data_IF_805025230728
#
_entry.id   IF_805025230728
#
_cell.length_a   1.000
_cell.length_b   1.000
_cell.length_c   1.000
_cell.angle_alpha   90.00
_cell.angle_beta   90.00
_cell.angle_gamma   90.00
#
_symmetry.space_group_name_H-M   'P 1'
#
loop_
_entity.id
_entity.type
_entity.pdbx_description
1 polymer ?
#
# COMPACT_ATOMS: atom_id res chain seq x y z
N UNK A 1 -23.06 8.27 -77.85
CA UNK A 1 -22.91 6.64 -78.10
C UNK A 1 -21.45 6.16 -78.50
N UNK A 2 -20.71 5.92 -77.04
CA UNK A 2 -19.19 5.72 -76.97
C UNK A 2 -19.00 4.34 -76.56
N UNK A 3 -18.54 3.56 -78.17
CA UNK A 3 -18.04 2.29 -77.94
C UNK A 3 -16.83 1.96 -76.69
N UNK A 4 -17.36 1.38 -75.56
CA UNK A 4 -16.43 0.41 -74.49
C UNK A 4 -15.11 -0.30 -75.65
N UNK A 5 -14.20 0.02 -75.17
CA UNK A 5 -12.91 -1.11 -76.30
C UNK A 5 -12.62 -2.12 -75.01
N UNK A 6 -13.05 -2.91 -75.22
CA UNK A 6 -12.93 -4.89 -74.60
C UNK A 6 -11.13 -5.16 -74.49
N UNK A 7 -10.58 -4.55 -73.74
CA UNK A 7 -9.35 -4.91 -73.52
C UNK A 7 -9.11 -6.62 -73.54
N UNK A 8 -8.54 -7.17 -74.64
CA UNK A 8 -8.17 -8.79 -74.47
C UNK A 8 -6.58 -9.05 -74.12
N UNK A 9 -6.09 -9.99 -72.78
CA UNK A 9 -5.29 -9.64 -72.28
C UNK A 9 -4.29 -10.06 -72.83
N UNK A 10 -3.10 -10.04 -73.27
CA UNK A 10 -2.16 -10.50 -74.25
C UNK A 10 -1.91 -12.20 -73.70
N UNK A 11 -1.72 -13.07 -74.63
CA UNK A 11 -0.58 -14.50 -74.45
C UNK A 11 0.34 -14.30 -74.06
N UNK A 12 1.20 -13.37 -73.97
CA UNK A 12 2.55 -13.34 -73.11
C UNK A 12 2.69 -13.00 -71.90
N UNK A 13 1.34 -12.89 -70.96
CA UNK A 13 1.13 -12.74 -69.62
C UNK A 13 1.20 -14.57 -69.07
N UNK A 14 3.06 -14.48 -68.96
CA UNK A 14 3.45 -15.82 -68.08
C UNK A 14 2.37 -15.06 -66.39
N UNK A 15 1.65 -15.69 -66.11
CA UNK A 15 1.22 -15.58 -65.14
C UNK A 15 1.63 -16.22 -64.00
N UNK A 16 2.96 -15.26 -63.35
CA UNK A 16 3.57 -15.86 -62.06
C UNK A 16 2.55 -16.04 -61.29
N UNK A 17 2.36 -17.60 -61.15
CA UNK A 17 1.64 -18.10 -59.93
C UNK A 17 2.57 -18.27 -58.82
N UNK A 18 2.58 -17.39 -57.54
CA UNK A 18 3.22 -17.23 -57.10
C UNK A 18 2.62 -18.27 -55.63
N UNK A 19 2.86 -19.37 -55.32
CA UNK A 19 2.47 -20.17 -54.70
C UNK A 19 2.02 -19.70 -53.42
N UNK A 20 1.20 -19.59 -52.93
CA UNK A 20 0.43 -18.52 -51.80
C UNK A 20 1.32 -19.74 -50.68
N UNK A 21 1.97 -18.78 -50.20
CA UNK A 21 2.12 -19.34 -48.23
C UNK A 21 2.78 -20.57 -48.16
N UNK A 22 2.87 -21.30 -48.81
CA UNK A 22 3.40 -22.83 -48.21
C UNK A 22 5.27 -22.59 -48.17
N UNK A 23 5.70 -21.76 -47.09
CA UNK A 23 7.02 -21.35 -47.07
C UNK A 23 7.51 -20.77 -45.49
N UNK A 24 6.35 -20.42 -44.69
CA UNK A 24 6.67 -20.03 -43.73
C UNK A 24 6.87 -21.27 -42.12
N UNK A 25 5.82 -21.93 -42.59
CA UNK A 25 5.45 -23.17 -41.30
C UNK A 25 6.70 -24.20 -41.34
N UNK A 26 8.00 -24.30 -42.66
CA UNK A 26 8.66 -25.44 -42.81
C UNK A 26 10.05 -25.39 -41.67
N UNK A 27 10.39 -24.49 -41.35
CA UNK A 27 11.65 -23.91 -40.20
C UNK A 27 10.96 -24.03 -38.80
N UNK A 28 9.30 -24.15 -38.64
CA UNK A 28 8.84 -23.52 -37.52
C UNK A 28 8.91 -25.80 -36.92
N UNK A 29 8.46 -26.16 -37.65
CA UNK A 29 8.73 -27.62 -37.73
C UNK A 29 9.73 -28.80 -36.84
N UNK A 30 10.94 -27.96 -36.74
CA UNK A 30 12.36 -28.67 -37.10
C UNK A 30 12.35 -28.90 -35.16
N UNK A 31 12.25 -27.95 -34.52
CA UNK A 31 12.60 -27.56 -32.86
C UNK A 31 11.38 -26.81 -32.07
N UNK A 32 10.63 -28.04 -32.09
CA UNK A 32 9.35 -27.54 -31.63
C UNK A 32 9.21 -27.03 -29.98
N UNK A 33 10.27 -27.81 -29.53
CA UNK A 33 11.11 -27.89 -27.97
C UNK A 33 11.81 -26.75 -27.91
N UNK A 34 12.30 -26.71 -28.49
CA UNK A 34 13.40 -24.88 -28.29
C UNK A 34 12.40 -23.86 -28.74
N UNK A 35 11.44 -23.42 -29.20
CA UNK A 35 10.81 -22.68 -29.42
C UNK A 35 9.82 -22.44 -27.91
N UNK A 36 9.28 -23.51 -27.79
CA UNK A 36 8.36 -23.83 -26.62
C UNK A 36 9.72 -23.33 -25.16
N UNK A 37 10.51 -23.36 -25.44
CA UNK A 37 11.68 -23.24 -24.18
C UNK A 37 11.79 -21.68 -24.24
N UNK A 38 11.87 -21.09 -25.42
CA UNK A 38 12.64 -19.85 -24.76
C UNK A 38 11.36 -18.84 -25.14
N UNK A 39 10.28 -19.38 -25.21
CA UNK A 39 9.16 -18.60 -24.93
C UNK A 39 8.47 -18.81 -23.52
N UNK A 40 8.94 -20.04 -23.07
CA UNK A 40 8.53 -20.20 -21.63
C UNK A 40 9.92 -19.33 -20.55
N UNK A 41 10.97 -19.22 -21.12
CA UNK A 41 11.77 -18.00 -20.47
C UNK A 41 11.63 -17.00 -20.46
N UNK A 42 11.19 -16.13 -21.97
CA UNK A 42 10.18 -15.34 -21.72
C UNK A 42 9.66 -14.61 -21.15
N UNK A 43 8.31 -15.80 -21.35
CA UNK A 43 7.48 -15.37 -20.18
C UNK A 43 8.22 -15.35 -18.51
N UNK A 44 8.98 -16.42 -18.12
CA UNK A 44 9.00 -16.64 -16.76
C UNK A 44 10.22 -14.68 -16.82
N UNK A 45 10.94 -14.73 -17.52
CA UNK A 45 11.38 -13.13 -17.79
C UNK A 45 10.42 -11.78 -17.33
N UNK A 46 9.77 -12.24 -18.12
CA UNK A 46 8.95 -10.92 -18.34
C UNK A 46 8.29 -10.63 -16.88
N UNK A 47 7.78 -12.02 -16.17
CA UNK A 47 6.73 -11.91 -15.20
C UNK A 47 8.15 -11.66 -13.75
N UNK A 48 9.30 -12.18 -13.91
CA UNK A 48 10.23 -11.78 -12.61
C UNK A 48 10.33 -9.96 -12.71
N UNK A 49 10.58 -9.26 -14.16
CA UNK A 49 10.22 -7.88 -14.48
C UNK A 49 9.33 -7.36 -13.62
N UNK A 50 8.27 -7.89 -14.07
CA UNK A 50 6.55 -7.32 -13.39
C UNK A 50 7.02 -6.89 -11.79
N UNK A 51 7.17 -8.22 -11.13
CA UNK A 51 7.07 -8.88 -9.96
C UNK A 51 7.96 -8.02 -9.32
N UNK A 52 9.22 -7.44 -10.15
CA UNK A 52 10.37 -6.63 -9.20
C UNK A 52 9.53 -5.30 -9.33
N UNK A 53 9.37 -4.89 -10.28
CA UNK A 53 8.72 -3.52 -10.50
C UNK A 53 8.10 -3.54 -9.26
N UNK A 54 6.42 -4.47 -9.58
CA UNK A 54 5.69 -4.43 -8.10
C UNK A 54 6.43 -4.61 -7.17
N UNK A 55 7.27 -5.03 -6.44
CA UNK A 55 7.91 -5.41 -5.21
C UNK A 55 8.87 -4.22 -4.43
N UNK A 56 9.61 -3.65 -5.07
CA UNK A 56 9.91 -2.42 -5.59
C UNK A 56 8.60 -0.98 -5.12
N UNK A 57 8.13 -0.95 -5.81
CA UNK A 57 6.92 -0.25 -5.96
C UNK A 57 5.83 -0.16 -4.88
N UNK A 58 5.71 -0.87 -4.20
CA UNK A 58 5.21 -1.77 -2.81
C UNK A 58 5.87 -1.33 -2.06
N UNK A 59 7.04 -1.51 -1.88
CA UNK A 59 7.95 -1.03 -0.48
C UNK A 59 7.98 0.14 -0.58
N UNK A 60 8.45 0.69 -1.43
CA UNK A 60 8.44 2.55 -1.45
C UNK A 60 6.85 2.62 -0.70
N UNK A 61 5.87 2.39 -1.34
CA UNK A 61 4.57 2.75 -0.80
C UNK A 61 4.67 2.68 0.72
N UNK A 62 4.62 1.53 1.31
CA UNK A 62 5.09 1.00 2.57
C UNK A 62 6.27 1.48 3.12
N UNK A 63 7.00 2.15 2.81
CA UNK A 63 8.11 2.88 3.73
C UNK A 63 7.64 4.39 4.10
N UNK A 64 6.96 5.26 3.31
CA UNK A 64 6.02 6.37 2.73
C UNK A 64 5.04 6.04 4.23
N UNK A 65 3.97 5.24 3.59
CA UNK A 65 2.90 4.93 4.81
C UNK A 65 3.64 4.68 6.27
N UNK A 66 4.47 4.19 6.69
CA UNK A 66 4.96 4.18 7.82
C UNK A 66 5.65 5.68 8.04
N UNK A 67 6.56 5.90 7.47
CA UNK A 67 7.33 7.42 8.30
C UNK A 67 6.20 8.69 8.24
N UNK A 68 4.55 8.36 7.42
CA UNK A 68 3.78 9.00 7.87
C UNK A 68 3.26 8.66 9.04
N UNK A 69 3.18 7.85 9.42
CA UNK A 69 2.28 7.12 11.07
C UNK A 69 3.44 7.42 11.52
N UNK A 70 4.71 7.14 11.53
CA UNK A 70 5.42 8.20 12.75
C UNK A 70 5.37 9.26 13.23
N UNK A 71 5.65 10.55 11.75
CA UNK A 71 5.24 11.62 12.16
C UNK A 71 3.75 12.24 12.61
N UNK A 72 2.78 11.55 12.23
CA UNK A 72 1.50 11.87 12.97
C UNK A 72 1.67 11.44 14.38
N UNK A 73 2.09 10.33 14.90
CA UNK A 73 2.25 9.67 16.28
C UNK A 73 3.11 10.54 16.93
N UNK A 74 4.53 11.22 16.43
CA UNK A 74 5.09 12.20 16.75
C UNK A 74 4.63 13.82 16.99
N UNK A 75 3.88 13.91 16.38
CA UNK A 75 3.09 15.70 16.66
C UNK A 75 1.52 15.45 17.36
N UNK A 76 1.03 13.99 17.52
CA UNK A 76 0.04 13.71 18.82
C UNK A 76 0.53 13.37 20.28
N UNK A 77 1.80 13.03 20.02
CA UNK A 77 2.10 12.71 21.63
C UNK A 77 2.85 14.32 22.04
N UNK A 78 3.19 15.24 20.99
CA UNK A 78 3.61 16.54 21.40
C UNK A 78 2.39 17.54 21.65
N UNK A 79 0.95 17.16 20.66
CA UNK A 79 0.06 17.68 21.46
C UNK A 79 -0.36 17.30 22.77
N UNK A 80 0.09 16.00 23.02
CA UNK A 80 -0.91 15.40 24.22
C UNK A 80 0.43 16.33 25.54
N UNK A 81 1.52 15.99 25.40
CA UNK A 81 2.80 16.64 26.12
C UNK A 81 1.85 18.21 26.64
N UNK A 82 1.49 18.54 25.66
CA UNK A 82 1.52 20.48 25.98
C UNK A 82 -0.16 20.52 26.65
N UNK A 83 -1.38 19.44 26.16
CA UNK A 83 -2.24 19.30 26.81
C UNK A 83 -1.84 19.03 28.25
N UNK A 84 -1.51 18.12 28.63
CA UNK A 84 -1.10 17.33 29.99
C UNK A 84 -0.01 18.52 30.62
N UNK A 85 1.01 19.48 30.07
CA UNK A 85 1.67 20.84 30.51
C UNK A 85 0.15 21.60 31.19
N UNK A 86 -0.46 22.27 30.30
CA UNK A 86 -1.62 23.21 30.55
C UNK A 86 -2.56 22.80 31.62
N UNK A 87 -2.84 21.18 31.69
CA UNK A 87 -3.26 20.42 32.50
C UNK A 87 -3.06 20.89 33.57
N UNK A 88 -1.79 20.22 34.13
CA UNK A 88 -0.67 20.52 35.24
C UNK A 88 -0.66 22.28 35.58
N UNK A 89 -0.94 23.14 35.37
CA UNK A 89 -0.71 24.44 35.57
C UNK A 89 -1.93 24.91 36.08
N UNK A 90 -3.26 24.22 35.31
CA UNK A 90 -4.45 24.50 35.62
C UNK A 90 -4.70 23.81 37.22
N UNK A 91 -4.48 22.75 37.77
CA UNK A 91 -4.65 22.06 38.49
C UNK A 91 -4.12 22.55 39.97
N UNK A 92 -2.92 22.82 39.60
CA UNK A 92 -1.82 23.61 40.66
C UNK A 92 -2.89 25.00 40.96
N UNK A 93 -3.65 25.50 40.19
CA UNK A 93 -4.48 27.11 40.65
C UNK A 93 -5.40 26.60 41.63
N UNK A 94 -5.67 25.22 41.12
CA UNK A 94 -7.63 24.76 42.06
C UNK A 94 -7.08 24.46 43.59
N UNK A 95 -7.29 25.50 44.16
CA UNK A 95 -7.51 25.70 45.54
C UNK A 95 -8.66 25.27 46.63
N UNK A 96 -8.79 24.93 47.28
CA UNK A 96 -10.64 24.71 48.16
C UNK A 96 -10.56 25.96 48.18
N UNK A 97 -9.96 27.31 48.18
CA UNK A 97 -10.52 28.63 48.60
C UNK A 97 -10.78 28.78 47.11
N UNK A 98 -10.06 28.37 45.94
CA UNK A 98 -10.80 29.02 45.02
C UNK A 98 -12.21 28.16 44.73
N UNK A 99 -12.50 26.98 45.67
CA UNK A 99 -14.01 26.43 45.44
C UNK A 99 -14.74 27.29 46.07
N UNK A 100 -14.68 28.02 47.00
CA UNK A 100 -15.65 28.42 47.73
C UNK A 100 -15.55 29.95 47.13
N UNK A 101 -15.08 30.91 46.68
CA UNK A 101 -15.17 31.71 44.99
C UNK A 101 -16.12 31.82 43.83
N UNK A 102 -16.01 29.80 43.66
CA UNK A 102 -16.50 29.39 42.42
C UNK A 102 -18.12 29.02 42.95
N UNK A 103 -18.47 29.66 44.51
CA UNK A 103 -19.73 29.12 45.29
C UNK A 103 -20.17 27.73 45.38
N UNK A 104 -18.67 27.19 45.41
CA UNK A 104 -18.79 25.53 45.45
C UNK A 104 -18.64 25.80 47.23
N UNK A 105 -19.66 24.98 47.90
CA UNK A 105 -19.94 24.75 49.27
C UNK A 105 -18.80 23.19 49.88
N UNK A 106 -17.93 23.45 51.29
CA UNK A 106 -17.24 22.27 51.07
C UNK A 106 -18.29 20.91 51.70
N UNK A 107 -18.43 19.96 51.32
CA UNK A 107 -19.10 18.77 51.26
C UNK A 107 -18.80 17.88 52.37
N UNK A 108 -19.59 17.82 53.74
CA UNK A 108 -18.95 17.49 55.12
C UNK A 108 -19.49 16.05 55.12
N UNK A 109 -20.31 15.70 54.00
CA UNK A 109 -20.38 14.05 53.74
C UNK A 109 -20.02 13.10 52.79
N UNK A 110 -18.48 13.04 52.71
CA UNK A 110 -17.87 12.31 51.51
C UNK A 110 -17.87 10.60 51.76
N UNK A 111 -18.80 9.87 51.08
CA UNK A 111 -18.54 8.85 51.18
C UNK A 111 -17.86 8.18 49.86
N UNK A 112 -16.48 7.94 50.43
CA UNK A 112 -15.66 7.07 49.85
C UNK A 112 -15.57 6.10 49.02
N UNK A 113 -16.02 5.86 47.75
CA UNK A 113 -16.66 4.33 46.91
C UNK A 113 -14.79 4.21 46.45
N UNK A 114 -14.54 3.20 46.80
CA UNK A 114 -12.92 2.26 46.41
C UNK A 114 -13.88 2.00 44.87
N UNK A 115 -13.22 2.31 44.18
CA UNK A 115 -13.31 1.49 42.99
C UNK A 115 -11.63 1.47 42.37
N UNK A 116 -11.86 -0.04 42.33
CA UNK A 116 -10.37 -1.12 42.04
C UNK A 116 -10.75 -0.79 40.67
N UNK A 117 -10.25 -0.14 39.93
CA UNK A 117 -9.97 0.56 38.77
C UNK A 117 -8.30 0.48 38.28
N UNK A 118 -7.93 -0.34 37.56
CA UNK A 118 -6.74 -0.52 36.78
C UNK A 118 -4.94 0.12 37.32
N UNK A 119 -4.90 0.64 38.26
CA UNK A 119 -3.24 0.93 38.20
C UNK A 119 -2.78 -0.86 37.99
N UNK A 120 -2.03 -0.87 37.14
CA UNK A 120 -1.57 -1.72 36.57
C UNK A 120 -0.47 -2.86 37.34
N UNK A 121 -1.01 -4.05 37.32
CA UNK A 121 -0.44 -4.81 38.48
C UNK A 121 1.04 -4.93 38.07
N UNK A 122 1.64 -4.35 38.78
CA UNK A 122 3.17 -4.77 38.51
C UNK A 122 3.20 -5.88 40.07
N UNK A 123 3.42 -6.79 39.48
CA UNK A 123 4.24 -8.36 40.29
C UNK A 123 5.48 -8.01 40.89
N UNK A 124 5.35 -7.24 42.35
CA UNK A 124 6.86 -7.44 42.85
C UNK A 124 7.01 -8.44 43.24
N UNK A 125 7.90 -9.14 42.35
CA UNK A 125 8.34 -10.60 42.96
C UNK A 125 8.57 -10.88 44.51
N UNK A 126 8.18 -11.67 45.29
CA UNK A 126 8.66 -11.60 46.27
C UNK A 126 9.88 -12.31 46.85
N UNK A 127 11.19 -11.50 47.26
CA UNK A 127 12.16 -11.80 47.46
C UNK A 127 11.87 -12.28 48.77
N UNK A 128 11.93 -13.77 48.16
CA UNK A 128 12.35 -14.42 49.98
C UNK A 128 13.63 -14.67 50.51
N UNK A 129 13.84 -14.41 51.76
CA UNK A 129 15.39 -14.32 52.53
C UNK A 129 15.05 -15.51 53.40
#
# INVERSE_FOLDING_TARGET
>A
MGRRKIHKPSIFQAQLQFPEGRGIYVLNTEHPLENAAFRTLLVIFLTLVFSYIYFVGASVLNIIARKEALVEATKLSSAIANFERDYFAMSQNVTPESGTALGLAPVSNTAYVYRPGAVGQIETPRNEI
#
